data_IF_058845782781
#
_entry.id   IF_058845782781
#
_cell.length_a   1.000
_cell.length_b   1.000
_cell.length_c   1.000
_cell.angle_alpha   90.00
_cell.angle_beta   90.00
_cell.angle_gamma   90.00
#
_symmetry.space_group_name_H-M   'P 1'
#
loop_
_entity.id
_entity.type
_entity.pdbx_description
1 polymer ?
#
# COMPACT_ATOMS: atom_id res chain seq x y z
N UNK A 1 -7.20 -24.36 -5.72
CA UNK A 1 -5.79 -23.71 -6.00
C UNK A 1 -5.25 -23.74 -5.38
N UNK A 2 -3.76 -24.68 -5.32
CA UNK A 2 -3.03 -24.38 -4.47
C UNK A 2 -1.92 -23.45 -4.74
N UNK A 3 -1.22 -22.32 -3.63
CA UNK A 3 -0.19 -21.45 -4.01
C UNK A 3 0.57 -21.92 -2.71
N UNK A 4 1.65 -22.41 -2.45
CA UNK A 4 2.94 -22.93 -1.39
C UNK A 4 3.65 -21.48 -1.07
N UNK A 5 3.83 -21.34 0.07
CA UNK A 5 4.89 -20.36 0.90
C UNK A 5 5.90 -20.39 0.29
N UNK A 6 6.86 -19.47 -0.01
CA UNK A 6 7.92 -18.57 -0.22
C UNK A 6 7.99 -17.75 0.96
N UNK A 7 9.07 -17.90 1.98
CA UNK A 7 9.08 -17.74 3.43
C UNK A 7 10.68 -16.12 2.98
N UNK A 8 9.99 -15.37 3.86
CA UNK A 8 11.22 -14.17 3.46
C UNK A 8 11.95 -14.17 4.42
N UNK A 9 13.59 -14.46 4.55
CA UNK A 9 14.45 -13.94 5.68
C UNK A 9 14.81 -12.85 6.37
N UNK A 10 14.54 -12.55 7.77
CA UNK A 10 15.01 -11.25 8.15
C UNK A 10 16.37 -10.79 8.19
N UNK A 11 16.62 -9.43 7.25
CA UNK A 11 17.91 -9.03 7.43
C UNK A 11 17.50 -7.60 8.31
N UNK A 12 17.80 -7.77 9.50
CA UNK A 12 17.85 -6.19 10.44
C UNK A 12 19.43 -6.34 10.29
N UNK A 13 19.56 -4.39 9.95
CA UNK A 13 21.01 -3.88 10.14
C UNK A 13 20.04 -2.42 10.51
N UNK A 14 20.47 -2.69 12.01
CA UNK A 14 20.27 -1.12 12.93
C UNK A 14 21.64 -0.43 12.97
N UNK A 15 21.67 0.45 12.66
CA UNK A 15 23.16 2.17 13.05
C UNK A 15 21.91 3.04 13.28
N UNK A 16 22.20 3.66 14.92
CA UNK A 16 21.84 4.41 15.01
C UNK A 16 22.50 5.88 14.77
N UNK A 17 21.93 6.93 14.61
CA UNK A 17 22.46 8.16 14.69
C UNK A 17 22.90 8.96 16.07
N UNK A 18 24.19 9.59 16.06
CA UNK A 18 24.39 10.84 16.98
C UNK A 18 25.08 11.79 16.35
N UNK A 19 24.43 13.17 16.58
CA UNK A 19 25.13 14.46 17.02
C UNK A 19 25.29 15.36 15.56
N UNK A 20 26.02 16.79 15.27
CA UNK A 20 25.42 17.92 15.99
C UNK A 20 25.75 18.63 14.88
N UNK A 21 25.07 20.50 15.11
CA UNK A 21 26.05 21.52 14.99
C UNK A 21 25.29 22.09 13.50
N UNK A 22 24.36 23.10 13.64
CA UNK A 22 24.34 24.67 13.60
C UNK A 22 24.12 25.32 11.95
N UNK A 23 24.08 26.41 11.59
CA UNK A 23 24.03 27.78 11.57
C UNK A 23 23.60 28.39 10.18
N UNK A 24 22.62 29.43 10.07
CA UNK A 24 22.73 30.68 9.71
C UNK A 24 23.06 30.95 7.77
N UNK A 25 22.18 31.22 7.20
CA UNK A 25 22.58 32.07 6.56
C UNK A 25 21.30 33.17 5.46
N UNK A 26 22.19 34.37 5.23
CA UNK A 26 21.45 35.56 5.22
C UNK A 26 21.50 35.64 3.33
N UNK A 27 20.52 36.04 2.67
CA UNK A 27 20.72 36.48 1.11
C UNK A 27 19.84 38.08 1.21
N UNK A 28 20.61 38.74 0.28
CA UNK A 28 20.72 39.93 -0.14
C UNK A 28 20.00 40.38 -1.14
N UNK A 29 19.09 41.60 -1.65
CA UNK A 29 18.36 41.97 -2.75
C UNK A 29 19.45 42.01 -3.97
N UNK A 30 18.58 42.37 -5.44
CA UNK A 30 17.73 43.42 -5.99
C UNK A 30 18.01 43.03 -7.98
N UNK A 31 18.42 43.90 -8.30
CA UNK A 31 17.08 44.50 -9.00
C UNK A 31 16.45 44.81 -10.95
N UNK A 32 16.25 45.12 -11.78
CA UNK A 32 16.45 46.64 -12.28
C UNK A 32 15.31 46.81 -13.26
N UNK A 33 14.86 47.98 -13.63
CA UNK A 33 14.11 48.66 -14.57
C UNK A 33 14.63 49.65 -15.42
N UNK A 34 14.23 50.18 -16.76
CA UNK A 34 14.78 51.10 -17.68
C UNK A 34 13.53 50.63 -19.08
N UNK A 35 13.52 51.85 -19.55
CA UNK A 35 13.47 53.40 -19.83
C UNK A 35 12.94 54.28 -20.70
N UNK A 36 12.71 55.73 -20.62
CA UNK A 36 12.66 57.11 -21.33
C UNK A 36 11.07 57.46 -22.03
N UNK A 37 11.08 58.55 -22.90
CA UNK A 37 11.07 60.15 -22.61
C UNK A 37 10.13 61.06 -23.20
N UNK A 38 9.68 62.15 -23.21
CA UNK A 38 10.65 63.33 -23.86
C UNK A 38 10.88 64.68 -23.42
N UNK A 39 12.22 65.05 -24.18
CA UNK A 39 12.49 66.64 -24.62
C UNK A 39 11.89 68.10 -23.97
N UNK A 40 12.09 68.98 -23.69
CA UNK A 40 12.11 70.10 -24.12
C UNK A 40 13.31 71.47 -23.87
N UNK A 41 13.44 72.41 -25.03
CA UNK A 41 14.84 73.05 -25.08
C UNK A 41 14.89 74.61 -24.67
N UNK A 42 15.69 75.20 -24.10
CA UNK A 42 16.55 76.97 -24.60
C UNK A 42 17.53 77.19 -23.86
N UNK A 43 18.44 77.80 -25.13
CA UNK A 43 19.39 78.57 -24.85
C UNK A 43 19.90 79.52 -24.14
N UNK A 44 21.25 79.67 -23.29
CA UNK A 44 21.62 80.85 -24.23
C UNK A 44 23.45 81.46 -23.51
N UNK A 45 25.06 80.95 -24.50
CA UNK A 45 25.42 81.81 -24.58
C UNK A 45 26.68 82.22 -23.46
N UNK A 46 28.03 81.58 -22.99
CA UNK A 46 29.12 82.42 -22.38
C UNK A 46 29.98 81.71 -22.80
N UNK A 47 30.97 82.71 -23.39
CA UNK A 47 32.78 82.54 -23.21
C UNK A 47 33.35 81.37 -23.79
N UNK A 48 33.97 81.21 -25.35
CA UNK A 48 35.36 80.51 -25.43
C UNK A 48 36.29 80.89 -24.61
N UNK A 49 36.85 79.75 -24.39
CA UNK A 49 38.40 79.78 -23.88
C UNK A 49 38.66 78.06 -24.51
N UNK A 50 40.20 77.81 -25.03
CA UNK A 50 40.47 76.72 -25.81
C UNK A 50 40.41 75.34 -25.26
N UNK A 51 40.49 74.44 -25.03
CA UNK A 51 40.76 73.27 -24.55
C UNK A 51 42.20 72.81 -24.15
N UNK A 52 42.53 72.58 -23.07
CA UNK A 52 43.82 71.71 -22.81
C UNK A 52 43.13 70.31 -23.41
N UNK A 53 44.10 69.93 -24.71
CA UNK A 53 44.27 68.40 -24.90
C UNK A 53 44.53 67.11 -23.60
N UNK A 54 43.54 67.06 -23.11
CA UNK A 54 43.36 65.98 -22.52
C UNK A 54 43.70 64.64 -23.31
N UNK A 55 45.38 64.62 -23.17
CA UNK A 55 46.07 63.57 -23.99
C UNK A 55 44.97 62.56 -22.44
N UNK A 56 44.51 61.53 -22.59
CA UNK A 56 44.04 60.30 -21.84
C UNK A 56 44.96 59.49 -22.19
N UNK A 57 46.08 59.65 -21.14
CA UNK A 57 47.28 58.95 -21.07
C UNK A 57 46.67 57.22 -21.03
N UNK A 58 46.72 56.91 -22.48
CA UNK A 58 46.79 55.71 -22.74
C UNK A 58 48.17 55.09 -21.57
N UNK A 59 47.44 54.21 -20.83
CA UNK A 59 48.21 53.50 -19.82
C UNK A 59 49.44 52.71 -20.67
N UNK A 60 50.52 52.38 -20.39
CA UNK A 60 51.68 51.82 -20.68
C UNK A 60 51.08 50.64 -21.31
N UNK A 61 51.21 49.38 -22.39
CA UNK A 61 50.72 48.27 -23.11
C UNK A 61 50.81 46.99 -22.00
N UNK A 62 52.34 47.24 -21.62
CA UNK A 62 51.78 46.66 -20.21
C UNK A 62 51.15 46.68 -19.16
N UNK A 63 51.01 47.74 -18.57
CA UNK A 63 50.07 48.09 -17.53
C UNK A 63 48.68 47.63 -18.29
N UNK A 64 47.89 47.64 -18.95
CA UNK A 64 46.90 47.59 -19.40
C UNK A 64 46.69 46.10 -20.13
N UNK A 65 47.82 45.47 -20.40
CA UNK A 65 48.02 43.35 -20.38
C UNK A 65 48.07 42.95 -18.89
N UNK A 66 48.25 43.79 -17.87
CA UNK A 66 48.30 43.40 -16.56
C UNK A 66 46.90 43.37 -15.71
N UNK A 67 46.11 44.45 -16.35
CA UNK A 67 44.79 44.12 -15.97
C UNK A 67 43.82 43.46 -16.17
N UNK A 68 44.47 42.77 -17.60
CA UNK A 68 43.49 41.22 -18.34
C UNK A 68 43.61 39.90 -18.03
N UNK A 69 45.39 40.09 -17.34
CA UNK A 69 45.77 38.77 -16.42
C UNK A 69 45.04 38.42 -15.44
N UNK A 70 44.81 39.50 -14.41
CA UNK A 70 44.03 39.43 -12.98
C UNK A 70 42.38 39.28 -13.00
N UNK A 71 42.07 39.68 -14.14
CA UNK A 71 40.67 39.03 -15.01
C UNK A 71 40.55 37.05 -15.29
N UNK A 72 39.30 36.66 -15.07
CA UNK A 72 39.16 35.26 -15.16
C UNK A 72 38.96 35.55 -16.92
N UNK A 73 39.39 34.04 -17.34
CA UNK A 73 39.14 34.38 -18.73
C UNK A 73 37.71 34.39 -19.28
N UNK A 74 37.07 33.51 -18.32
CA UNK A 74 35.38 33.48 -18.52
C UNK A 74 34.66 35.42 -18.64
N UNK A 75 35.34 35.83 -17.92
CA UNK A 75 35.35 37.57 -17.58
C UNK A 75 35.39 38.13 -19.17
N UNK A 76 36.65 37.77 -19.70
CA UNK A 76 37.84 37.98 -20.37
C UNK A 76 36.76 37.76 -22.25
N UNK A 77 36.32 36.45 -21.84
CA UNK A 77 35.46 36.44 -22.92
C UNK A 77 34.02 37.36 -22.96
N UNK A 78 33.25 37.04 -21.73
CA UNK A 78 32.00 38.27 -21.61
C UNK A 78 32.20 39.44 -22.11
N UNK A 79 33.73 40.53 -21.70
CA UNK A 79 34.23 41.81 -22.17
C UNK A 79 34.68 41.63 -23.48
N UNK A 80 34.55 40.59 -24.34
CA UNK A 80 34.67 40.33 -25.75
C UNK A 80 36.69 41.34 -25.83
N UNK A 81 37.21 41.18 -25.03
CA UNK A 81 38.28 41.56 -25.06
C UNK A 81 39.56 40.96 -24.96
N UNK A 82 39.56 39.65 -25.95
CA UNK A 82 40.68 38.84 -26.23
C UNK A 82 41.17 39.52 -27.44
N UNK A 83 40.17 40.02 -28.58
CA UNK A 83 40.80 41.06 -29.47
C UNK A 83 41.78 42.63 -29.20
N UNK A 84 41.93 42.72 -28.02
CA UNK A 84 42.20 43.80 -27.54
C UNK A 84 43.42 43.33 -26.93
N UNK A 85 43.67 42.34 -26.40
CA UNK A 85 44.84 42.00 -25.67
C UNK A 85 46.10 40.97 -26.82
N UNK A 86 45.22 40.65 -27.70
CA UNK A 86 46.19 40.38 -28.80
C UNK A 86 46.61 41.51 -29.46
N UNK A 87 46.41 42.83 -29.53
CA UNK A 87 46.28 44.03 -29.86
C UNK A 87 47.65 44.62 -29.74
N UNK A 88 47.49 44.66 -28.08
CA UNK A 88 48.50 45.03 -27.06
C UNK A 88 49.96 43.85 -26.88
N UNK A 89 49.68 42.60 -27.37
CA UNK A 89 50.83 41.32 -27.11
C UNK A 89 51.47 42.12 -28.50
N UNK A 90 50.35 42.05 -29.50
CA UNK A 90 51.33 42.42 -31.31
C UNK A 90 51.74 43.56 -31.03
N UNK A 91 51.44 44.80 -30.47
CA UNK A 91 52.14 45.85 -30.44
C UNK A 91 53.27 45.59 -29.62
N UNK A 92 53.71 44.82 -28.53
CA UNK A 92 54.57 44.67 -27.51
C UNK A 92 55.61 43.89 -28.35
N UNK A 93 55.20 42.74 -29.45
CA UNK A 93 56.15 41.82 -30.04
C UNK A 93 56.98 42.89 -31.06
N UNK A 94 56.20 44.06 -32.01
CA UNK A 94 56.93 44.70 -32.23
C UNK A 94 58.10 45.56 -32.17
N UNK A 95 57.80 46.03 -30.56
CA UNK A 95 58.75 46.93 -30.25
C UNK A 95 60.09 46.17 -29.83
N UNK A 96 59.50 45.32 -28.88
CA UNK A 96 60.49 44.37 -28.26
C UNK A 96 61.90 44.09 -28.91
N UNK A 97 63.24 44.54 -28.30
CA UNK A 97 64.74 44.23 -28.84
C UNK A 97 64.84 42.73 -28.18
N UNK A 98 64.70 42.29 -27.53
CA UNK A 98 65.33 40.89 -26.48
C UNK A 98 64.46 39.79 -27.26
N UNK A 99 65.01 39.40 -27.91
CA UNK A 99 64.74 37.72 -28.56
C UNK A 99 63.97 36.97 -27.47
N UNK A 100 64.04 36.91 -26.37
CA UNK A 100 63.89 35.82 -25.34
C UNK A 100 62.63 36.57 -24.86
N UNK A 101 62.39 37.76 -24.82
CA UNK A 101 60.80 38.21 -24.29
C UNK A 101 59.38 38.30 -25.60
N UNK A 102 60.78 38.68 -26.85
CA UNK A 102 59.58 38.35 -27.86
C UNK A 102 59.14 37.09 -28.50
N UNK A 103 60.25 35.95 -27.53
CA UNK A 103 59.62 34.20 -27.79
C UNK A 103 58.44 34.40 -26.95
N UNK A 104 58.37 34.70 -26.22
CA UNK A 104 57.31 34.60 -24.20
C UNK A 104 56.30 35.43 -24.91
N UNK A 105 56.02 36.32 -25.54
CA UNK A 105 54.77 36.90 -25.79
C UNK A 105 54.28 36.57 -27.36
N UNK A 106 54.88 35.91 -28.58
CA UNK A 106 54.88 34.95 -29.68
C UNK A 106 53.60 33.39 -28.82
N UNK A 107 54.48 33.07 -27.38
CA UNK A 107 53.59 31.84 -26.63
C UNK A 107 52.62 32.23 -26.25
N UNK A 108 52.44 33.63 -25.43
CA UNK A 108 51.03 33.90 -25.11
C UNK A 108 50.25 34.20 -26.36
N UNK A 109 50.56 34.58 -27.27
CA UNK A 109 49.53 34.98 -28.35
C UNK A 109 48.66 33.45 -28.74
N UNK A 110 49.27 32.42 -28.85
CA UNK A 110 49.35 31.34 -28.88
C UNK A 110 48.14 30.51 -28.03
N UNK A 111 48.63 30.65 -26.93
CA UNK A 111 48.11 30.39 -25.43
C UNK A 111 46.70 31.04 -25.59
N UNK A 112 46.53 32.62 -25.98
CA UNK A 112 44.80 33.61 -25.73
C UNK A 112 44.48 32.68 -27.11
N UNK A 113 44.92 32.33 -28.74
CA UNK A 113 43.72 31.75 -29.28
C UNK A 113 43.38 30.49 -29.05
N UNK A 114 43.97 29.55 -28.33
CA UNK A 114 43.64 28.15 -27.78
C UNK A 114 42.84 28.52 -26.23
N UNK A 115 42.87 29.31 -25.76
CA UNK A 115 41.70 29.80 -24.55
C UNK A 115 40.49 31.02 -24.95
N UNK A 116 40.48 31.53 -26.26
CA UNK A 116 39.29 31.90 -26.83
C UNK A 116 38.33 30.74 -27.48
N UNK A 117 38.83 29.69 -28.16
CA UNK A 117 38.89 28.63 -28.48
C UNK A 117 37.74 27.41 -27.62
N UNK A 118 38.56 27.25 -26.64
CA UNK A 118 38.49 26.34 -24.98
C UNK A 118 37.53 26.80 -24.48
N UNK A 119 37.55 28.14 -23.75
CA UNK A 119 36.64 28.30 -22.78
C UNK A 119 35.09 28.96 -23.11
N UNK A 120 34.46 28.36 -24.11
CA UNK A 120 33.14 28.86 -24.76
C UNK A 120 32.50 27.68 -24.66
N UNK A 121 33.52 26.29 -25.18
CA UNK A 121 33.31 24.96 -24.66
C UNK A 121 33.42 24.60 -23.62
N UNK A 122 34.35 24.84 -22.84
CA UNK A 122 34.07 24.39 -21.37
C UNK A 122 32.76 24.66 -20.36
N UNK A 123 32.00 26.02 -20.96
CA UNK A 123 31.30 26.65 -20.15
C UNK A 123 30.03 25.89 -20.43
N UNK A 124 30.07 25.41 -21.91
CA UNK A 124 28.65 25.16 -22.39
C UNK A 124 28.89 23.90 -21.33
N UNK A 125 29.49 23.17 -21.97
CA UNK A 125 29.65 21.55 -20.95
C UNK A 125 29.34 21.35 -19.51
N UNK A 126 29.97 22.43 -18.46
CA UNK A 126 29.63 22.56 -17.13
C UNK A 126 28.75 23.06 -17.23
N UNK A 127 27.87 24.14 -17.71
CA UNK A 127 26.16 24.43 -17.45
C UNK A 127 25.49 23.35 -17.87
N UNK A 128 25.32 22.81 -18.73
CA UNK A 128 25.27 21.48 -19.25
C UNK A 128 25.12 20.07 -17.96
N UNK A 129 26.29 19.85 -17.56
CA UNK A 129 27.11 19.28 -16.57
C UNK A 129 25.93 19.60 -15.14
N UNK A 130 26.20 20.79 -14.99
CA UNK A 130 25.46 21.58 -14.05
C UNK A 130 23.58 20.91 -13.68
N UNK A 131 22.95 21.57 -14.96
CA UNK A 131 21.79 21.05 -15.55
C UNK A 131 21.21 19.65 -15.33
N UNK A 132 22.28 19.27 -15.66
CA UNK A 132 22.30 17.01 -15.67
C UNK A 132 22.06 17.17 -14.15
N UNK A 133 23.32 17.28 -13.07
CA UNK A 133 22.98 17.09 -12.02
C UNK A 133 21.75 17.43 -11.13
N UNK A 134 21.49 18.73 -11.54
CA UNK A 134 20.27 19.17 -10.39
C UNK A 134 19.19 18.54 -11.25
N UNK A 135 19.07 18.17 -12.32
CA UNK A 135 17.88 17.25 -12.89
C UNK A 135 17.99 15.93 -12.55
N UNK A 136 18.86 14.98 -12.31
CA UNK A 136 19.06 13.76 -11.45
C UNK A 136 19.17 13.83 -10.21
N UNK A 137 19.44 14.86 -8.97
CA UNK A 137 18.91 15.19 -7.90
C UNK A 137 17.63 15.10 -7.68
N UNK A 138 16.99 16.04 -8.30
CA UNK A 138 15.36 16.12 -8.35
C UNK A 138 14.57 14.53 -8.29
N UNK A 139 15.22 14.07 -9.28
CA UNK A 139 14.51 12.59 -10.06
C UNK A 139 15.13 11.94 -8.58
N UNK A 140 16.39 11.43 -8.09
CA UNK A 140 16.32 10.79 -6.84
C UNK A 140 15.37 11.15 -5.48
N UNK A 141 15.57 12.27 -5.36
CA UNK A 141 14.53 13.09 -4.09
C UNK A 141 13.07 12.10 -4.35
N UNK A 142 12.42 12.46 -5.60
CA UNK A 142 11.40 11.57 -5.71
C UNK A 142 11.25 10.22 -5.67
N UNK A 143 12.00 9.82 -6.42
CA UNK A 143 12.64 8.23 -5.83
C UNK A 143 12.38 8.01 -4.46
N UNK A 144 13.27 8.34 -3.54
CA UNK A 144 13.08 8.44 -2.70
C UNK A 144 12.12 8.52 -1.64
N UNK A 145 11.48 9.46 -2.08
CA UNK A 145 10.14 10.07 -1.22
C UNK A 145 8.92 8.59 -1.30
N UNK A 146 9.05 8.37 -2.72
CA UNK A 146 7.70 7.09 -3.55
C UNK A 146 8.29 6.07 -2.55
N UNK A 147 9.65 5.57 -2.73
CA UNK A 147 10.40 4.37 -2.50
C UNK A 147 9.76 4.43 -0.27
N UNK A 148 9.96 5.31 0.35
CA UNK A 148 9.18 5.70 1.81
C UNK A 148 7.67 5.04 2.05
N UNK A 149 6.96 5.77 0.79
CA UNK A 149 6.19 5.83 1.01
C UNK A 149 5.07 4.56 0.50
N UNK A 150 6.19 3.45 -0.35
CA UNK A 150 5.81 2.28 -0.64
C UNK A 150 6.49 1.56 0.61
N UNK A 151 7.32 1.56 1.27
CA UNK A 151 7.38 1.00 2.15
C UNK A 151 6.66 0.96 3.51
N UNK A 152 5.89 2.10 4.22
CA UNK A 152 5.06 2.49 4.83
C UNK A 152 4.00 1.74 4.36
N UNK A 153 3.55 1.46 3.40
CA UNK A 153 2.41 1.08 3.00
C UNK A 153 2.47 -0.43 2.94
N UNK A 154 3.68 -0.81 2.63
CA UNK A 154 4.03 -2.83 2.69
C UNK A 154 3.61 -2.59 4.38
N UNK A 155 4.37 -1.83 5.23
CA UNK A 155 3.97 -2.39 6.54
C UNK A 155 2.75 -2.42 7.13
N UNK A 156 1.74 -1.55 6.35
CA UNK A 156 0.78 -1.44 6.79
C UNK A 156 -0.38 -2.79 6.31
N UNK A 157 0.32 -3.35 5.00
CA UNK A 157 -0.69 -4.25 4.58
C UNK A 157 0.06 -5.52 4.91
N UNK A 158 0.65 -5.91 5.65
CA UNK A 158 1.43 -6.69 6.11
C UNK A 158 0.75 -6.90 7.74
N UNK A 159 0.79 -6.06 8.28
CA UNK A 159 -0.17 -5.84 9.79
C UNK A 159 -1.17 -6.37 9.39
N UNK A 160 -2.21 -6.04 8.49
CA UNK A 160 -3.27 -5.66 7.77
C UNK A 160 -3.57 -7.23 7.72
N UNK A 161 -2.47 -8.08 7.01
CA UNK A 161 -2.81 -9.45 6.40
C UNK A 161 -2.64 -10.35 7.67
N UNK A 162 -1.78 -10.27 8.59
CA UNK A 162 -1.16 -10.57 10.01
C UNK A 162 -2.98 -11.01 10.54
N UNK A 163 -3.35 -9.61 11.07
CA UNK A 163 -4.55 -9.80 11.52
C UNK A 163 -5.78 -10.67 10.69
N UNK A 164 -5.68 -10.30 9.67
CA UNK A 164 -7.05 -11.01 8.86
C UNK A 164 -6.53 -12.39 9.01
N UNK A 165 -5.59 -13.18 8.88
CA UNK A 165 -4.94 -14.40 8.82
C UNK A 165 -5.49 -14.71 10.44
N UNK A 166 -5.04 -14.51 11.37
CA UNK A 166 -5.29 -14.98 12.50
C UNK A 166 -7.27 -14.99 12.71
N UNK A 167 -7.38 -14.11 12.29
CA UNK A 167 -8.90 -14.31 12.64
C UNK A 167 -9.82 -15.38 11.43
N UNK A 168 -9.26 -15.20 10.61
CA UNK A 168 -9.41 -16.44 9.50
C UNK A 168 -8.98 -18.06 10.23
N UNK A 169 -8.26 -18.41 10.73
CA UNK A 169 -7.69 -19.09 11.44
C UNK A 169 -9.09 -19.57 12.53
N UNK A 170 -9.24 -18.36 13.63
CA UNK A 170 -10.15 -18.84 14.63
C UNK A 170 -11.80 -18.99 14.07
N UNK A 171 -11.93 -18.64 12.84
CA UNK A 171 -13.20 -18.68 12.11
C UNK A 171 -13.59 -20.36 11.61
N UNK A 172 -12.24 -20.79 11.43
CA UNK A 172 -12.15 -22.05 10.65
C UNK A 172 -12.21 -22.81 11.96
N UNK A 173 -11.90 -22.38 13.23
CA UNK A 173 -11.50 -23.59 14.29
C UNK A 173 -13.19 -23.61 15.42
N UNK A 174 -14.14 -22.30 15.14
CA UNK A 174 -15.51 -22.57 15.34
C UNK A 174 -16.29 -23.21 14.26
N UNK A 175 -16.01 -23.27 12.94
CA UNK A 175 -16.72 -23.48 12.05
C UNK A 175 -16.76 -25.39 12.32
N UNK A 176 -15.48 -26.28 12.68
CA UNK A 176 -14.79 -27.69 12.74
C UNK A 176 -16.01 -27.55 14.05
N UNK A 177 -15.57 -26.88 15.12
CA UNK A 177 -16.44 -27.36 16.34
C UNK A 177 -18.39 -27.37 15.84
N UNK A 178 -18.74 -26.54 15.03
CA UNK A 178 -20.25 -26.56 14.81
C UNK A 178 -20.66 -28.14 13.64
N UNK A 179 -19.61 -28.62 12.82
CA UNK A 179 -19.54 -29.39 12.13
C UNK A 179 -19.78 -30.99 13.39
N UNK A 180 -18.52 -30.87 14.42
CA UNK A 180 -18.44 -32.08 15.29
C UNK A 180 -19.91 -32.09 15.84
N UNK A 181 -20.63 -30.52 15.88
CA UNK A 181 -21.69 -30.57 17.40
C UNK A 181 -22.71 -31.13 16.32
N UNK A 182 -23.09 -31.04 14.77
CA UNK A 182 -24.33 -31.80 13.90
C UNK A 182 -23.78 -32.73 13.95
N UNK A 183 -22.62 -33.59 13.83
CA UNK A 183 -22.64 -34.57 13.35
C UNK A 183 -23.07 -35.41 14.56
N UNK A 184 -22.80 -34.88 16.28
CA UNK A 184 -23.40 -35.90 17.05
C UNK A 184 -24.58 -35.65 16.98
N UNK A 185 -25.57 -34.58 16.60
CA UNK A 185 -27.44 -34.25 17.07
C UNK A 185 -27.60 -35.19 15.87
N UNK A 186 -26.67 -35.21 14.75
CA UNK A 186 -27.26 -36.38 13.61
C UNK A 186 -27.34 -37.77 13.85
N UNK A 187 -26.26 -38.06 15.04
CA UNK A 187 -26.29 -39.63 15.43
C UNK A 187 -27.41 -39.71 16.43
N UNK A 188 -27.56 -38.79 17.01
CA UNK A 188 -28.54 -38.84 18.37
C UNK A 188 -29.90 -38.94 17.88
N UNK A 189 -30.15 -38.35 16.57
CA UNK A 189 -31.47 -37.91 15.72
C UNK A 189 -31.76 -39.45 15.65
N UNK A 190 -30.92 -40.09 14.60
CA UNK A 190 -31.01 -41.62 13.95
C UNK A 190 -31.14 -42.46 15.07
N UNK A 191 -30.51 -42.73 16.37
CA UNK A 191 -30.73 -43.16 17.30
C UNK A 191 -32.51 -43.17 17.85
N UNK A 192 -33.06 -42.08 18.01
CA UNK A 192 -34.25 -41.92 18.51
C UNK A 192 -35.20 -41.93 17.65
N UNK A 193 -34.74 -41.87 16.17
CA UNK A 193 -36.09 -42.46 15.29
C UNK A 193 -36.05 -44.15 15.39
N UNK A 194 -35.20 -44.52 15.08
CA UNK A 194 -34.89 -46.34 15.73
C UNK A 194 -35.99 -46.71 16.26
N UNK A 195 -35.65 -46.02 18.10
CA UNK A 195 -36.16 -46.34 18.87
C UNK A 195 -37.88 -46.22 18.93
N UNK A 196 -38.05 -44.73 18.02
CA UNK A 196 -39.68 -44.80 17.75
C UNK A 196 -40.29 -45.30 16.68
N UNK A 197 -39.70 -46.14 15.41
CA UNK A 197 -39.93 -46.97 15.12
C UNK A 197 -40.53 -47.90 15.71
N UNK A 198 -39.32 -48.52 16.05
CA UNK A 198 -39.63 -49.77 17.70
C UNK A 198 -40.73 -50.08 17.92
N UNK A 199 -40.66 -48.66 19.06
CA UNK A 199 -41.67 -48.80 19.78
C UNK A 199 -43.36 -48.59 18.90
N UNK A 200 -43.33 -48.15 17.91
CA UNK A 200 -44.56 -48.00 17.49
C UNK A 200 -44.74 -49.41 16.82
N UNK A 201 -43.91 -50.26 16.59
CA UNK A 201 -44.58 -51.73 15.38
C UNK A 201 -45.30 -52.53 16.88
N UNK A 202 -43.92 -52.23 18.17
CA UNK A 202 -44.66 -52.84 19.37
C UNK A 202 -45.93 -52.47 19.97
N UNK A 203 -46.34 -51.16 19.62
CA UNK A 203 -47.13 -50.53 19.95
C UNK A 203 -48.40 -50.90 19.12
N UNK A 204 -48.02 -51.36 17.72
CA UNK A 204 -48.97 -51.38 16.76
C UNK A 204 -49.41 -53.29 17.58
N UNK A 205 -48.78 -54.38 17.33
CA UNK A 205 -48.98 -55.86 17.96
C UNK A 205 -49.78 -55.37 19.25
N UNK A 206 -49.54 -54.79 20.23
CA UNK A 206 -50.28 -54.84 21.10
C UNK A 206 -51.63 -54.45 21.05
N UNK A 207 -52.04 -53.29 20.20
CA UNK A 207 -53.20 -53.20 20.03
C UNK A 207 -53.82 -54.10 18.91
N UNK A 208 -53.24 -55.09 18.33
CA UNK A 208 -54.03 -55.81 17.35
C UNK A 208 -54.02 -56.82 18.74
N UNK A 209 -53.13 -57.36 19.95
CA UNK A 209 -53.32 -58.20 20.80
C UNK A 209 -54.56 -57.87 21.65
N UNK A 210 -55.24 -56.60 21.88
CA UNK A 210 -56.27 -56.44 22.55
C UNK A 210 -56.92 -56.30 21.94
N UNK A 211 -57.46 -56.14 20.78
CA UNK A 211 -58.72 -56.21 19.93
C UNK A 211 -58.77 -57.74 19.78
N UNK A 212 -58.62 -58.68 19.56
CA UNK A 212 -58.50 -60.19 19.47
C UNK A 212 -59.13 -60.50 21.06
N UNK A 213 -58.14 -60.00 22.10
CA UNK A 213 -58.79 -60.45 23.33
C UNK A 213 -59.57 -59.58 23.65
N UNK A 214 -60.63 -58.35 23.55
CA UNK A 214 -61.74 -57.79 23.17
C UNK A 214 -63.06 -59.10 22.72
N UNK A 215 -62.39 -59.56 21.35
CA UNK A 215 -63.09 -60.20 20.53
C UNK A 215 -63.66 -61.70 21.64
N UNK A 216 -62.58 -62.31 21.73
CA UNK A 216 -62.62 -63.28 22.74
C UNK A 216 -63.73 -63.32 23.72
N UNK A 217 -63.58 -62.02 24.60
CA UNK A 217 -64.52 -61.78 25.89
C UNK A 217 -65.72 -61.59 25.36
N UNK A 218 -66.24 -60.73 24.46
CA UNK A 218 -67.06 -60.67 23.81
C UNK A 218 -68.14 -62.15 23.51
N UNK A 219 -67.08 -63.14 23.11
CA UNK A 219 -67.67 -64.40 22.97
C UNK A 219 -67.98 -65.38 23.88
N UNK A 220 -66.77 -65.09 24.96
CA UNK A 220 -67.14 -66.01 26.46
C UNK A 220 -68.55 -65.46 26.97
N UNK A 221 -68.37 -64.66 26.53
CA UNK A 221 -69.39 -63.35 27.17
C UNK A 221 -71.21 -64.02 26.73
N UNK A 222 -71.23 -64.22 25.15
CA UNK A 222 -72.19 -65.04 24.84
C UNK A 222 -72.78 -66.23 25.27
N UNK A 223 -71.28 -66.98 25.50
CA UNK A 223 -71.76 -68.28 25.62
C UNK A 223 -71.57 -69.00 27.17
N UNK A 224 -71.16 -67.51 28.05
CA UNK A 224 -71.38 -68.11 29.23
C UNK A 224 -73.49 -67.56 29.88
N UNK A 225 -73.65 -66.80 29.28
CA UNK A 225 -75.22 -66.04 29.52
C UNK A 225 -75.66 -67.37 28.31
N UNK A 226 -75.79 -67.77 27.36
CA UNK A 226 -76.38 -69.47 27.02
C UNK A 226 -76.39 -70.45 27.69
N UNK A 227 -75.18 -70.53 28.39
CA UNK A 227 -75.20 -71.71 29.04
C UNK A 227 -75.44 -71.61 30.38
N UNK A 228 -75.49 -70.11 31.16
CA UNK A 228 -76.38 -69.82 32.27
C UNK A 228 -78.25 -70.16 32.39
N UNK A 229 -78.62 -69.75 30.59
CA UNK A 229 -79.71 -69.97 30.42
C UNK A 229 -80.24 -71.52 30.28
N UNK A 230 -79.45 -72.32 29.78
CA UNK A 230 -79.73 -73.74 29.55
C UNK A 230 -80.49 -74.64 31.30
N UNK A 231 -79.17 -73.60 32.09
CA UNK A 231 -78.96 -74.33 33.38
C UNK A 231 -80.13 -74.25 33.79
N UNK A 232 -80.86 -72.72 34.19
CA UNK A 232 -82.48 -72.35 34.21
C UNK A 232 -82.88 -72.60 33.83
N UNK A 233 -83.55 -73.01 32.83
CA UNK A 233 -84.26 -74.12 32.06
C UNK A 233 -84.30 -75.53 32.66
N UNK A 234 -83.03 -76.18 32.82
CA UNK A 234 -82.82 -77.89 33.34
C UNK A 234 -83.50 -77.72 34.46
N UNK A 235 -82.76 -76.64 35.60
CA UNK A 235 -83.42 -76.68 37.17
C UNK A 235 -85.09 -76.70 36.79
N UNK A 236 -85.63 -75.46 36.14
CA UNK A 236 -87.39 -75.57 35.92
C UNK A 236 -87.69 -77.03 35.72
N UNK A 237 -87.22 -77.12 34.63
CA UNK A 237 -87.69 -78.58 33.85
C UNK A 237 -87.69 -79.69 34.96
N UNK A 238 -86.28 -79.78 35.72
CA UNK A 238 -86.66 -80.57 37.05
C UNK A 238 -87.65 -80.45 37.76
N UNK A 239 -87.75 -79.13 38.35
CA UNK A 239 -88.76 -79.19 39.53
C UNK A 239 -90.19 -79.64 38.94
N UNK A 240 -90.11 -79.02 37.87
CA UNK A 240 -91.76 -79.72 37.27
C UNK A 240 -91.92 -80.88 36.96
N UNK A 241 -90.93 -81.81 37.02
CA UNK A 241 -90.96 -83.48 36.81
C UNK A 241 -90.77 -83.83 38.20
N UNK A 242 -90.19 -83.08 39.21
CA UNK A 242 -90.26 -83.69 40.60
C UNK A 242 -92.00 -83.01 41.15
N UNK A 243 -92.51 -82.45 40.29
CA UNK A 243 -94.17 -81.97 41.01
C UNK A 243 -94.91 -83.48 40.14
N UNK A 244 -94.80 -83.88 38.70
CA UNK A 244 -95.69 -85.19 38.31
C UNK A 244 -95.40 -85.93 39.00
N UNK A 245 -94.27 -86.46 39.26
CA UNK A 245 -94.00 -87.64 40.20
C UNK A 245 -94.83 -87.46 41.56
N UNK A 246 -95.83 -86.53 41.92
CA UNK A 246 -96.04 -86.13 43.19
C UNK A 246 -95.45 -86.80 44.54
N UNK A 247 -94.10 -85.89 44.22
CA UNK A 247 -92.82 -85.95 45.46
C UNK A 247 -93.54 -84.51 46.39
N UNK A 248 -93.87 -83.31 45.03
CA UNK A 248 -93.95 -82.10 45.77
C UNK A 248 -95.04 -82.51 47.06
N UNK A 249 -95.82 -83.52 47.24
CA UNK A 249 -96.72 -83.01 48.76
C UNK A 249 -95.97 -84.31 49.38
N UNK A 250 -94.76 -84.75 50.01
CA UNK A 250 -94.14 -85.85 50.15
C UNK A 250 -93.33 -84.70 51.11
N UNK A 251 -93.24 -84.62 52.30
CA UNK A 251 -92.41 -83.61 53.03
C UNK A 251 -91.28 -84.08 53.27
N UNK A 252 -90.41 -84.42 52.62
CA UNK A 252 -88.77 -84.86 52.53
C UNK A 252 -87.94 -83.92 52.53
N UNK A 253 -87.39 -83.87 53.66
CA UNK A 253 -86.38 -82.73 54.40
C UNK A 253 -85.27 -82.89 53.88
#
# INVERSE_FOLDING_TARGET
>A
MKWQAVGLQHYSSSIDPKKEVASNETKLSEPVAAPAPPTEQKDTEAKAEPPPDVVEKKLPPEKQLEGFFNMPLEAIQQANAYGSIEGIISSLIQTCNDLREKTILEDLLSRLAEFKESIPVAKTITETAQARRTSLSGKTTDLDARLAQRQKKLSFLEIEFSRLSKEEEKLEAQIQLLITQKEKILANKKHVLADLEKNNEDATKDLEEWRNLESEIKQANVDWLGAKEKLALANVRWKLFKEDLGLGKLNIS
#
